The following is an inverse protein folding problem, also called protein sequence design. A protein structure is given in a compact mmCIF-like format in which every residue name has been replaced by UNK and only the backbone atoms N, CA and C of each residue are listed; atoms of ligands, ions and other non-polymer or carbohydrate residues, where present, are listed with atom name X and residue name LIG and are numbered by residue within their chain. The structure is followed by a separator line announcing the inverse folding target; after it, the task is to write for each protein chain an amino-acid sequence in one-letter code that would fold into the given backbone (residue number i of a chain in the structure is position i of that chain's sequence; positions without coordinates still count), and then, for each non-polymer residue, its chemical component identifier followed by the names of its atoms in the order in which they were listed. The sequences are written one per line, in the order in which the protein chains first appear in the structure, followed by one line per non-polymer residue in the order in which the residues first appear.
data_IF_696074419188
#
_entry.id   IF_696074419188
#
_cell.length_a   1.000
_cell.length_b   1.000
_cell.length_c   1.000
_cell.angle_alpha   90.00
_cell.angle_beta   90.00
_cell.angle_gamma   90.00
#
_symmetry.space_group_name_H-M   'P 1'
#
loop_
_entity.id
_entity.type
_entity.pdbx_description
1 polymer ?
#
# COMPACT_ATOMS: atom_id res chain seq x y z
N UNK A 1 7.87 -11.06 -5.67
CA UNK A 1 7.66 -9.42 -4.96
C UNK A 1 7.66 -9.88 -3.62
N UNK A 2 8.53 -9.20 -2.51
CA UNK A 2 8.90 -9.88 -1.12
C UNK A 2 8.53 -8.27 -0.20
N UNK A 3 7.47 -8.16 0.59
CA UNK A 3 6.48 -7.58 1.25
C UNK A 3 7.84 -7.22 2.27
N UNK A 4 8.10 -5.68 2.42
CA UNK A 4 8.69 -5.43 3.49
C UNK A 4 8.43 -3.95 4.49
N UNK A 5 8.14 -4.20 5.74
CA UNK A 5 7.75 -3.27 6.44
C UNK A 5 8.49 -2.39 7.51
N UNK A 6 8.98 -1.16 7.40
CA UNK A 6 9.01 -0.18 8.11
C UNK A 6 8.49 -0.32 9.67
N UNK A 7 8.88 -0.31 10.90
CA UNK A 7 7.67 -1.13 11.85
C UNK A 7 8.40 0.05 12.81
N UNK A 8 7.48 1.23 13.18
CA UNK A 8 8.13 2.07 14.15
C UNK A 8 7.60 1.82 15.43
N UNK A 9 6.76 1.24 15.65
CA UNK A 9 6.05 0.41 16.95
C UNK A 9 4.91 1.01 17.91
N UNK A 10 4.93 2.50 17.08
CA UNK A 10 4.17 3.19 19.08
C UNK A 10 2.63 2.79 18.21
N UNK A 11 2.15 1.95 17.51
CA UNK A 11 0.67 1.45 17.06
C UNK A 11 0.40 0.56 18.12
N UNK A 12 -1.11 0.10 18.12
CA UNK A 12 -1.44 -0.95 19.37
C UNK A 12 -1.53 -2.31 18.79
N UNK A 13 -1.07 -2.90 19.49
CA UNK A 13 0.04 -4.73 19.02
C UNK A 13 -1.19 -5.42 18.27
N UNK A 14 -2.01 -5.14 18.54
CA UNK A 14 -3.39 -6.43 18.21
C UNK A 14 -3.72 -5.53 17.01
N UNK A 15 -4.10 -4.25 16.89
CA UNK A 15 -4.51 -3.63 15.54
C UNK A 15 -3.91 -3.36 14.50
N UNK A 16 -2.64 -2.97 14.82
CA UNK A 16 -1.39 -3.26 13.84
C UNK A 16 -1.50 -4.41 12.49
N UNK A 17 -1.67 -3.83 11.70
CA UNK A 17 -1.68 -5.19 10.41
C UNK A 17 -0.73 -5.43 9.82
N UNK A 18 0.51 -4.64 9.52
CA UNK A 18 1.14 -5.13 9.69
C UNK A 18 2.15 -6.61 10.38
N UNK A 19 1.74 -6.19 11.40
CA UNK A 19 2.68 -7.12 13.04
C UNK A 19 1.47 -8.52 12.06
N UNK A 20 0.51 -8.32 12.06
CA UNK A 20 -0.02 -9.96 11.60
C UNK A 20 -0.31 -10.26 10.28
N UNK A 21 0.52 -9.20 9.08
CA UNK A 21 0.91 -9.32 8.31
C UNK A 21 2.31 -10.47 8.63
N UNK A 22 3.54 -10.28 8.96
CA UNK A 22 4.22 -10.67 9.94
C UNK A 22 4.07 -11.98 10.57
N UNK A 23 3.18 -12.09 11.41
CA UNK A 23 2.91 -13.42 11.91
C UNK A 23 2.33 -14.47 11.21
N UNK A 24 1.70 -14.33 9.82
CA UNK A 24 1.52 -15.26 8.53
C UNK A 24 2.98 -15.38 8.06
N UNK A 25 3.85 -14.67 8.15
CA UNK A 25 4.97 -15.10 6.94
C UNK A 25 4.82 -14.05 5.56
N UNK A 26 3.59 -13.15 5.45
CA UNK A 26 3.57 -12.36 4.55
C UNK A 26 3.73 -11.08 4.24
N UNK A 27 5.22 -10.76 5.43
CA UNK A 27 5.55 -9.67 4.95
C UNK A 27 6.93 -9.54 6.58
N UNK A 28 7.89 -9.28 5.92
CA UNK A 28 8.88 -8.88 6.81
C UNK A 28 8.82 -7.49 7.36
N UNK A 29 9.37 -7.49 8.82
CA UNK A 29 9.19 -6.38 10.00
C UNK A 29 10.49 -5.66 10.38
N UNK A 30 11.12 -4.80 9.88
CA UNK A 30 12.23 -3.80 9.87
C UNK A 30 12.01 -2.95 11.02
N UNK A 31 12.83 -2.67 12.75
CA UNK A 31 12.83 -1.68 13.33
C UNK A 31 13.59 -0.46 12.69
N UNK A 32 14.60 -0.70 11.93
CA UNK A 32 14.86 0.73 11.22
C UNK A 32 15.43 0.77 10.36
N UNK A 33 15.14 2.06 8.94
CA UNK A 33 15.77 2.60 7.97
C UNK A 33 17.16 1.48 7.49
N UNK A 34 17.65 1.39 8.26
CA UNK A 34 19.24 0.69 7.75
C UNK A 34 19.02 -0.81 7.71
N UNK A 35 18.05 -1.26 8.64
CA UNK A 35 17.49 -2.32 7.97
C UNK A 35 16.52 -3.49 7.13
N UNK A 36 15.64 -2.04 7.11
CA UNK A 36 14.57 -1.87 5.72
C UNK A 36 15.40 -2.03 3.82
N UNK A 37 14.87 -3.13 3.33
CA UNK A 37 16.05 -3.13 2.57
C UNK A 37 15.72 -2.07 1.44
N UNK A 38 15.89 -1.61 0.23
CA UNK A 38 15.86 -0.87 -1.21
C UNK A 38 14.87 -1.47 -1.83
N UNK A 39 13.69 -0.85 -2.27
CA UNK A 39 12.77 -1.32 -3.15
C UNK A 39 11.54 -0.65 -3.87
N UNK A 40 10.53 -0.53 -3.79
CA UNK A 40 9.02 0.35 -4.25
C UNK A 40 9.24 1.03 -2.91
N UNK A 41 8.85 2.48 -2.52
CA UNK A 41 8.50 2.60 -1.05
C UNK A 41 6.73 2.74 -1.18
N UNK A 42 6.21 2.56 -0.87
CA UNK A 42 4.91 2.81 -0.87
C UNK A 42 4.33 3.95 0.16
N UNK A 43 4.62 5.90 -0.33
CA UNK A 43 4.52 6.79 0.09
C UNK A 43 3.82 7.83 -0.32
N UNK A 44 3.01 8.14 0.77
CA UNK A 44 1.70 9.16 0.14
C UNK A 44 1.76 10.51 -0.32
N UNK A 45 3.45 11.22 0.04
CA UNK A 45 4.02 12.37 -0.41
C UNK A 45 4.72 12.45 -1.39
N UNK A 46 5.01 10.84 -2.48
CA UNK A 46 5.49 11.10 -3.52
C UNK A 46 5.15 11.36 -4.87
N UNK A 47 5.82 12.13 -5.15
CA UNK A 47 5.31 12.54 -6.71
C UNK A 47 4.53 11.85 -8.13
N UNK A 48 5.72 10.72 -7.95
CA UNK A 48 4.67 9.52 -8.63
C UNK A 48 3.79 8.62 -7.96
N UNK A 49 3.20 8.39 -8.98
CA UNK A 49 2.03 7.34 -8.77
C UNK A 49 2.48 6.08 -8.97
N UNK A 50 2.05 5.10 -8.41
CA UNK A 50 2.64 3.80 -8.47
C UNK A 50 1.90 3.16 -9.74
N UNK A 51 2.44 2.45 -10.60
CA UNK A 51 1.54 2.08 -11.82
C UNK A 51 2.37 0.58 -12.25
N UNK A 52 1.85 0.27 -12.72
CA UNK A 52 2.38 -1.20 -13.34
C UNK A 52 3.39 -1.51 -13.97
N UNK A 53 4.20 -0.26 -14.10
CA UNK A 53 5.64 -0.25 -14.67
C UNK A 53 6.60 -0.51 -13.90
N UNK A 54 6.19 -0.41 -12.26
CA UNK A 54 7.17 -0.67 -11.77
C UNK A 54 6.74 -2.07 -10.86
N UNK A 55 6.36 -3.06 -11.37
CA UNK A 55 5.92 -4.33 -11.17
C UNK A 55 7.35 -4.69 -11.45
N UNK A 56 7.95 -5.13 -12.36
CA UNK A 56 9.36 -5.82 -12.44
C UNK A 56 10.51 -5.39 -11.02
N UNK A 57 10.77 -3.98 -11.06
CA UNK A 57 11.75 -3.04 -10.26
C UNK A 57 10.63 -3.56 -8.83
N UNK A 58 9.67 -3.98 -7.95
CA UNK A 58 9.84 -4.27 -6.99
C UNK A 58 9.34 -5.64 -6.59
N UNK A 59 9.44 -6.58 -7.78
CA UNK A 59 9.91 -8.28 -8.02
C UNK A 59 11.29 -8.07 -7.80
N UNK A 60 12.34 -7.57 -8.66
CA UNK A 60 14.16 -8.00 -8.02
C UNK A 60 14.36 -7.04 -6.98
N UNK A 61 13.19 -6.01 -6.54
CA UNK A 61 13.79 -5.49 -5.01
C UNK A 61 12.97 -6.20 -3.93
N UNK A 62 12.17 -5.23 -3.76
CA UNK A 62 10.65 -5.34 -2.52
C UNK A 62 9.73 -4.25 -3.05
N UNK A 63 8.58 -4.53 -2.40
CA UNK A 63 7.82 -3.43 -1.64
C UNK A 63 7.42 -3.38 -0.44
N UNK A 64 7.57 -1.87 -0.17
CA UNK A 64 8.07 -1.80 1.42
C UNK A 64 6.92 -0.48 1.70
N UNK A 65 6.31 -0.80 2.48
CA UNK A 65 5.82 0.25 3.55
C UNK A 65 6.08 0.61 5.03
N UNK A 66 5.59 1.95 5.15
CA UNK A 66 5.82 2.62 6.61
C UNK A 66 4.43 2.12 7.42
N UNK A 67 4.93 1.31 8.44
CA UNK A 67 3.95 1.37 9.12
C UNK A 67 3.94 2.46 10.72
N UNK A 68 3.25 3.68 10.23
CA UNK A 68 3.80 4.04 11.72
C UNK A 68 2.30 4.87 11.94
N UNK A 69 2.34 5.44 12.81
CA UNK A 69 0.66 6.64 13.73
C UNK A 69 0.60 7.63 12.79
N UNK A 70 -0.83 7.87 12.14
CA UNK A 70 -1.40 8.82 11.38
C UNK A 70 -1.00 9.94 12.06
N UNK A 71 -0.70 10.50 13.35
CA UNK A 71 -0.44 11.36 14.10
C UNK A 71 1.41 11.90 13.84
N UNK A 72 2.39 10.77 13.47
CA UNK A 72 3.46 10.60 13.18
C UNK A 72 3.63 10.54 11.91
N UNK A 73 2.97 10.17 11.03
CA UNK A 73 3.40 10.00 9.56
C UNK A 73 3.28 11.91 8.56
N UNK A 74 4.51 12.61 9.20
CA UNK A 74 4.76 13.56 8.31
C UNK A 74 5.91 13.04 7.08
N UNK A 75 6.45 13.93 6.13
CA UNK A 75 7.29 13.87 5.16
C UNK A 75 8.50 13.37 5.69
N UNK A 76 8.89 13.76 6.54
CA UNK A 76 10.56 13.56 7.73
C UNK A 76 10.29 11.91 7.89
N UNK A 77 9.73 11.46 8.05
CA UNK A 77 9.67 10.07 7.83
C UNK A 77 10.27 8.86 6.66
N UNK A 78 9.92 9.20 5.62
CA UNK A 78 9.87 8.75 4.14
C UNK A 78 11.55 9.23 3.99
N UNK A 79 12.59 8.76 5.24
CA UNK A 79 14.04 8.72 4.58
C UNK A 79 14.63 7.59 4.08
N UNK A 80 13.18 6.67 4.16
CA UNK A 80 13.69 4.88 3.64
C UNK A 80 14.54 4.79 1.92
N UNK A 81 15.68 3.99 1.69
CA UNK A 81 15.94 4.31 0.89
C UNK A 81 14.99 3.82 -0.38
N UNK A 82 14.80 3.98 -1.37
CA UNK A 82 14.25 2.86 -2.18
C UNK A 82 13.42 4.30 -3.72
N UNK A 83 12.88 3.68 -4.56
CA UNK A 83 11.71 4.30 -5.45
C UNK A 83 10.45 4.92 -4.76
N UNK A 84 10.33 5.85 -4.60
CA UNK A 84 9.02 6.26 -3.54
C UNK A 84 7.76 6.21 -4.74
N UNK A 85 6.36 5.98 -4.26
CA UNK A 85 5.56 6.00 -5.25
C UNK A 85 4.14 6.02 -4.24
N UNK A 86 3.34 7.08 -4.62
CA UNK A 86 2.07 7.23 -3.82
C UNK A 86 0.75 6.28 -4.28
N UNK A 87 0.57 5.38 -3.37
CA UNK A 87 -1.34 5.12 -4.29
C UNK A 87 -2.23 5.87 -4.64
N UNK A 88 -3.03 6.00 -5.65
CA UNK A 88 -3.56 6.68 -6.15
C UNK A 88 -5.18 6.57 -5.75
N UNK A 89 -5.80 7.30 -5.43
CA UNK A 89 -6.69 7.10 -4.95
C UNK A 89 -8.05 6.16 -4.59
N UNK A 90 -7.80 5.89 -3.48
CA UNK A 90 -8.99 4.26 -2.82
C UNK A 90 -9.48 4.75 -1.67
N UNK A 91 -10.63 4.02 -1.25
CA UNK A 91 -11.51 4.32 -0.51
C UNK A 91 -10.96 2.89 0.22
N UNK A 92 -10.57 3.00 1.70
CA UNK A 92 -10.47 2.38 3.00
C UNK A 92 -11.73 1.31 2.84
N UNK A 93 -11.52 0.11 3.61
CA UNK A 93 -12.90 -0.95 3.91
C UNK A 93 -12.70 -1.33 6.21
N UNK A 94 -11.33 -0.94 5.78
CA UNK A 94 -10.97 -1.36 7.56
C UNK A 94 -11.94 -0.38 8.33
N UNK A 95 -12.42 -1.11 10.02
CA UNK A 95 -13.29 -0.70 10.34
C UNK A 95 -13.20 0.23 10.83
N UNK A 96 -11.94 0.79 11.18
CA UNK A 96 -12.00 2.09 11.84
C UNK A 96 -12.17 3.42 10.56
N UNK A 97 -11.75 3.01 9.43
CA UNK A 97 -11.52 4.41 8.80
C UNK A 97 -12.74 4.03 7.38
N UNK A 98 -14.06 3.21 7.63
CA UNK A 98 -14.37 2.26 5.84
C UNK A 98 -15.13 3.94 5.59
N UNK A 99 -15.00 3.54 4.22
CA UNK A 99 -15.76 4.74 3.58
C UNK A 99 -14.96 6.30 3.35
N UNK A 100 -13.60 6.15 4.12
CA UNK A 100 -12.55 7.03 3.95
C UNK A 100 -11.37 7.40 3.11
N UNK A 101 -11.67 7.96 2.31
CA UNK A 101 -10.68 8.25 0.74
C UNK A 101 -8.98 8.20 1.56
N UNK A 102 -8.05 7.44 1.36
CA UNK A 102 -6.56 7.18 1.65
C UNK A 102 -6.52 7.18 2.73
N UNK A 103 -7.28 6.66 3.46
CA UNK A 103 -6.93 6.21 5.12
C UNK A 103 -6.83 4.59 5.09
N UNK A 104 -5.92 4.54 4.38
CA UNK A 104 -5.70 2.96 4.61
C UNK A 104 -5.19 2.15 4.99
N UNK A 105 -4.84 1.16 5.89
CA UNK A 105 -4.55 0.25 6.58
C UNK A 105 -3.21 -0.21 5.70
N UNK A 106 -1.78 -0.48 6.34
CA UNK A 106 -1.04 -1.25 6.00
C UNK A 106 -0.97 -2.41 4.45
N UNK A 107 -1.97 -3.52 5.22
CA UNK A 107 -2.36 -4.28 4.31
C UNK A 107 -3.17 -3.72 3.23
N UNK A 108 -4.17 -2.68 2.98
CA UNK A 108 -4.81 -2.49 2.00
C UNK A 108 -3.46 -1.58 1.57
N UNK A 109 -2.98 -0.67 1.82
CA UNK A 109 -1.61 -0.14 1.25
C UNK A 109 -0.78 -0.89 -0.20
N UNK A 110 -0.75 -2.17 0.87
CA UNK A 110 -0.41 -3.55 -0.03
C UNK A 110 -0.88 -4.21 -0.89
N UNK A 111 -1.91 -4.42 -0.44
CA UNK A 111 -3.07 -4.92 -1.75
C UNK A 111 -3.04 -4.30 -2.90
N UNK A 112 -3.30 -3.61 -2.76
CA UNK A 112 -3.58 -2.00 -3.53
C UNK A 112 -2.52 -2.07 -4.30
N UNK A 113 -1.42 -1.92 -4.25
CA UNK A 113 -0.19 -2.23 -4.70
C UNK A 113 -0.26 -3.27 -5.49
N UNK A 114 -0.29 -4.22 -4.92
CA UNK A 114 0.05 -5.62 -5.11
C UNK A 114 -0.57 -6.26 -6.51
N UNK A 115 -2.24 -5.43 -6.64
CA UNK A 115 -3.00 -5.35 -7.27
C UNK A 115 -2.46 -4.24 -8.97
N UNK A 116 -2.35 -3.16 -8.33
CA UNK A 116 -1.94 -2.47 -9.60
C UNK A 116 -1.03 -3.14 -10.15
N UNK A 117 0.45 -3.79 -9.37
CA UNK A 117 1.33 -4.67 -10.35
C UNK A 117 0.62 -5.75 -10.47
N UNK A 118 -0.46 -6.42 -11.13
CA UNK A 118 -0.64 -7.82 -12.02
C UNK A 118 -0.71 -8.57 -10.64
N UNK A 119 -0.54 -8.05 -9.67
CA UNK A 119 -0.47 -9.17 -8.49
C UNK A 119 -1.61 -9.63 -7.53
N UNK A 120 -2.61 -9.81 -8.03
CA UNK A 120 -4.05 -10.25 -7.46
C UNK A 120 -4.04 -10.81 -6.63
N UNK A 121 -3.60 -12.35 -6.56
CA UNK A 121 -3.77 -13.35 -6.18
C UNK A 121 -3.17 -13.20 -4.61
N UNK A 122 -1.39 -12.50 -5.02
CA UNK A 122 -1.05 -11.83 -3.46
C UNK A 122 -1.91 -11.37 -2.99
N UNK A 123 -2.40 -10.60 -3.50
CA UNK A 123 -3.36 -9.22 -2.73
C UNK A 123 -4.34 -9.96 -2.01
N UNK A 124 -5.25 -10.93 -2.70
CA UNK A 124 -6.29 -12.10 -2.28
C UNK A 124 -5.67 -12.49 -0.92
N UNK A 125 -4.50 -13.58 -0.64
CA UNK A 125 -3.70 -13.81 0.14
C UNK A 125 -3.61 -13.06 0.94
N UNK A 126 -3.01 -12.02 1.16
CA UNK A 126 -2.63 -11.16 2.29
C UNK A 126 -4.14 -10.55 3.07
N UNK A 127 -5.16 -9.95 2.19
CA UNK A 127 -6.45 -9.69 2.99
C UNK A 127 -7.37 -11.00 3.54
N UNK A 128 -7.26 -12.16 2.80
CA UNK A 128 -7.49 -12.97 3.53
C UNK A 128 -7.37 -13.49 4.83
N UNK A 129 -6.42 -12.32 5.30
CA UNK A 129 -6.23 -12.71 7.11
C UNK A 129 -7.29 -12.20 7.72
N UNK A 130 -7.69 -11.16 6.94
CA UNK A 130 -8.63 -9.77 7.75
C UNK A 130 -10.08 -10.16 7.63
N UNK A 131 -10.69 -9.83 8.15
CA UNK A 131 -12.45 -10.03 7.82
C UNK A 131 -12.95 -9.40 6.94
N UNK A 132 -12.64 -7.77 6.97
CA UNK A 132 -13.31 -6.93 6.19
C UNK A 132 -12.05 -6.69 4.82
N UNK A 133 -11.30 -8.10 4.64
CA UNK A 133 -10.28 -7.81 3.15
C UNK A 133 -10.95 -7.73 1.99
N UNK A 134 -12.33 -8.75 1.83
CA UNK A 134 -12.76 -8.88 0.62
C UNK A 134 -13.44 -7.36 0.51
N UNK A 135 -14.31 -6.81 1.35
CA UNK A 135 -14.88 -5.86 1.38
C UNK A 135 -13.83 -4.54 0.78
N UNK A 136 -12.69 -4.70 1.00
CA UNK A 136 -11.47 -3.70 -0.05
C UNK A 136 -11.29 -4.16 -1.32
N UNK A 137 -11.40 -4.83 -1.87
CA UNK A 137 -11.17 -5.23 -3.25
C UNK A 137 -12.91 -5.14 -4.11
N UNK A 138 -14.35 -5.52 -2.77
CA UNK A 138 -15.25 -5.10 -3.56
C UNK A 138 -15.29 -3.33 -3.87
N UNK A 139 -15.01 -2.51 -2.81
CA UNK A 139 -15.59 -1.65 -2.90
C UNK A 139 -14.54 -0.41 -3.91
N UNK A 140 -13.10 -1.02 -4.47
CA UNK A 140 -12.08 -0.63 -4.95
C UNK A 140 -11.97 -1.37 -6.38
N UNK A 141 -13.13 -2.43 -6.57
CA UNK A 141 -12.95 -2.90 -7.54
C UNK A 141 -12.85 -2.20 -9.05
N UNK A 142 -13.79 -1.56 -9.26
CA UNK A 142 -13.45 -0.72 -10.68
C UNK A 142 -12.11 0.28 -10.89
N UNK A 143 -11.74 1.07 -9.29
CA UNK A 143 -10.37 2.11 -9.40
C UNK A 143 -9.32 0.85 -9.70
N UNK A 144 -9.10 -0.02 -8.99
CA UNK A 144 -8.11 -1.18 -8.63
C UNK A 144 -7.77 -1.59 -10.45
N UNK A 145 -8.62 -1.79 -11.18
CA UNK A 145 -9.14 -2.42 -12.18
C UNK A 145 -8.30 -1.54 -13.52
N UNK A 146 -8.98 -0.32 -13.12
CA UNK A 146 -8.52 0.52 -14.30
C UNK A 146 -7.12 1.06 -14.25
N UNK A 147 -6.76 0.77 -12.69
CA UNK A 147 -5.27 1.41 -12.63
C UNK A 147 -4.21 0.37 -13.39
N UNK A 148 -4.67 -1.14 -12.96
CA UNK A 148 -3.92 -2.08 -13.35
C UNK A 148 -3.76 -2.00 -14.61
N UNK A 149 -4.29 -1.71 -15.58
CA UNK A 149 -4.75 -1.47 -17.07
C UNK A 149 -4.01 -0.10 -17.80
N UNK A 150 -3.22 0.71 -16.64
CA UNK A 150 -2.17 1.56 -17.00
C UNK A 150 -1.35 1.49 -17.84
N UNK A 151 -0.44 1.40 -18.43
CA UNK A 151 0.81 1.95 -18.90
C UNK A 151 1.55 2.80 -17.85
N UNK A 152 1.54 3.83 -17.15
CA UNK A 152 2.01 4.63 -16.06
C UNK A 152 1.46 5.51 -15.18
N UNK A 153 2.12 6.27 -14.57
CA UNK A 153 1.53 7.18 -13.66
C UNK A 153 1.40 8.36 -13.88
N UNK A 154 1.12 8.66 -15.33
CA UNK A 154 0.40 10.03 -15.93
C UNK A 154 -1.24 9.06 -16.16
N UNK A 155 -1.36 8.65 -16.54
CA UNK A 155 -2.86 7.55 -16.47
C UNK A 155 -2.98 7.74 -15.35
N UNK A 156 -2.14 6.87 -13.91
CA UNK A 156 -3.13 6.91 -13.10
C UNK A 156 -3.83 8.15 -12.44
N UNK A 157 -3.21 8.74 -12.60
CA UNK A 157 -3.44 10.33 -12.34
C UNK A 157 -4.38 10.78 -13.01
N UNK A 158 -4.45 10.95 -14.09
CA UNK A 158 -5.42 11.19 -14.76
C UNK A 158 -7.00 10.29 -14.50
N UNK A 159 -7.05 9.20 -14.69
CA UNK A 159 -7.88 8.00 -13.89
C UNK A 159 -8.14 8.43 -12.44
N UNK A 160 -7.33 8.98 -11.27
CA UNK A 160 -7.98 8.95 -9.88
C UNK A 160 -8.52 10.59 -10.20
N UNK A 161 -7.88 11.87 -10.71
CA UNK A 161 -8.58 12.61 -11.11
C UNK A 161 -10.43 12.81 -11.34
N UNK A 162 -10.91 11.67 -12.36
CA UNK A 162 -12.39 11.36 -12.06
C UNK A 162 -12.86 10.72 -10.84
N UNK A 163 -12.30 10.34 -10.05
CA UNK A 163 -13.25 10.00 -8.76
C UNK A 163 -12.97 11.40 -7.73
N UNK A 164 -12.11 11.76 -7.62
CA UNK A 164 -11.51 12.88 -6.81
C UNK A 164 -12.81 14.09 -7.53
N UNK A 165 -13.36 14.52 -8.78
CA UNK A 165 -13.74 15.28 -9.31
C UNK A 165 -15.59 14.69 -8.83
N UNK A 166 -16.09 13.71 -8.36
CA UNK A 166 -16.44 13.16 -8.38
C UNK A 166 -17.53 13.33 -6.59
N UNK A 167 -16.72 13.78 -5.61
CA UNK A 167 -17.00 13.85 -4.10
C UNK A 167 -17.02 15.75 -4.09
#
# INVERSE_FOLDING_TARGET
MDLHVRYEGDDDPDKCTARKLARFDLAELHRSDRATPYGVVLNPHAERALSPVDAERAAETALVALDCSWESAGEKMFSLPGEHRALPYLVAANPVNFGRPMRLTTVEAFAAALVILGERDRAERALSKFTWGETFLELNAEPLRRYADCENSGEIVDIQQEYLDRE
#
